data_IF_595361459379
#
_entry.id   IF_595361459379
#
_cell.length_a   1.000
_cell.length_b   1.000
_cell.length_c   1.000
_cell.angle_alpha   90.00
_cell.angle_beta   90.00
_cell.angle_gamma   90.00
#
_symmetry.space_group_name_H-M   'P 1'
#
loop_
_entity.id
_entity.type
_entity.pdbx_description
1 polymer ?
#
# COMPACT_ATOMS: atom_id res chain seq x y z
N UNK A 1 -2.41 -2.03 15.18
CA UNK A 1 -3.54 -1.24 14.78
C UNK A 1 -3.62 -1.05 13.67
N UNK A 2 -5.41 -0.78 13.48
CA UNK A 2 -5.91 -1.02 11.53
C UNK A 2 -4.87 -0.31 10.58
N UNK A 3 -4.47 -1.10 9.27
CA UNK A 3 -4.00 -0.25 8.58
C UNK A 3 -4.80 0.76 7.32
N UNK A 4 -4.10 1.45 7.03
CA UNK A 4 -5.03 1.58 6.05
C UNK A 4 -5.63 1.17 4.88
N UNK A 5 -7.23 2.05 5.03
CA UNK A 5 -7.83 1.85 3.66
C UNK A 5 -7.55 3.13 2.45
N UNK A 6 -7.11 3.15 1.47
CA UNK A 6 -6.52 3.88 0.42
C UNK A 6 -8.20 4.06 -0.84
N UNK A 7 -8.06 4.79 -0.34
CA UNK A 7 -8.36 5.62 -2.27
C UNK A 7 -8.11 5.51 -3.58
N UNK A 8 -8.90 5.30 -4.48
CA UNK A 8 -8.29 5.59 -5.52
C UNK A 8 -7.26 6.90 -6.42
N UNK A 9 -7.12 7.71 -5.29
CA UNK A 9 -6.09 8.89 -5.32
C UNK A 9 -5.07 8.91 -4.28
N UNK A 10 -5.26 7.94 -3.05
CA UNK A 10 -4.49 7.98 -2.08
C UNK A 10 -2.80 7.31 -2.22
N UNK A 11 -2.04 8.28 -2.02
CA UNK A 11 -0.49 7.59 -1.96
C UNK A 11 -0.40 5.92 -1.54
N UNK A 12 0.41 5.20 -1.69
CA UNK A 12 0.86 4.23 -0.84
C UNK A 12 1.61 4.82 0.62
N UNK A 13 1.32 4.11 1.68
CA UNK A 13 2.13 4.53 2.84
C UNK A 13 3.64 4.04 2.84
N UNK A 14 4.57 4.95 3.65
CA UNK A 14 5.89 4.18 3.57
C UNK A 14 6.11 2.96 3.99
N UNK A 15 7.13 2.13 3.64
CA UNK A 15 6.88 0.51 3.77
C UNK A 15 7.25 0.64 5.16
N UNK A 16 8.33 1.09 5.97
CA UNK A 16 8.47 0.84 7.35
C UNK A 16 7.08 0.91 8.05
N UNK A 17 6.19 0.93 7.92
CA UNK A 17 4.63 1.45 8.05
C UNK A 17 4.33 -0.15 8.40
N UNK A 18 4.64 -0.97 7.13
CA UNK A 18 4.30 -2.61 7.29
C UNK A 18 3.98 -2.86 9.05
N UNK A 19 2.74 -4.06 8.92
CA UNK A 19 2.86 -4.91 9.89
C UNK A 19 3.91 -5.74 10.27
N UNK A 20 4.47 -6.05 11.81
CA UNK A 20 5.34 -7.15 11.41
C UNK A 20 4.63 -8.73 11.59
N UNK A 21 2.95 -8.77 11.73
CA UNK A 21 2.19 -10.04 11.23
C UNK A 21 1.04 -9.60 11.40
N UNK A 22 -0.02 -9.67 9.91
CA UNK A 22 0.87 -10.61 9.44
C UNK A 22 2.22 -9.75 8.44
N UNK A 23 3.43 -10.01 8.44
CA UNK A 23 4.40 -9.52 7.81
C UNK A 23 4.24 -8.92 6.62
N UNK A 24 4.43 -7.69 6.47
CA UNK A 24 4.52 -6.69 5.42
C UNK A 24 3.42 -6.13 4.89
N UNK A 25 2.04 -6.20 5.87
CA UNK A 25 0.79 -5.76 5.17
C UNK A 25 0.93 -4.68 5.70
N UNK A 26 0.95 -3.66 4.52
CA UNK A 26 0.91 -2.37 4.69
C UNK A 26 -0.83 -1.73 4.48
N UNK A 27 -1.58 -1.98 3.44
CA UNK A 27 -2.66 -1.17 3.21
C UNK A 27 -3.62 -2.32 2.57
N UNK A 28 -5.41 -1.72 2.43
CA UNK A 28 -5.99 -2.42 1.85
C UNK A 28 -6.71 -1.11 0.82
N UNK A 29 -6.96 -1.88 -0.14
CA UNK A 29 -7.82 -0.83 -0.85
C UNK A 29 -7.88 -0.26 -1.76
N UNK A 30 -7.91 0.74 -2.91
CA UNK A 30 -7.55 1.36 -3.89
C UNK A 30 -8.18 0.32 -4.90
N UNK A 31 -7.32 0.60 -6.48
CA UNK A 31 -8.02 -0.21 -7.42
C UNK A 31 -6.16 -0.73 -8.38
N UNK A 32 -6.14 -1.76 -9.60
CA UNK A 32 -5.55 -1.94 -10.25
C UNK A 32 -5.54 -0.94 -11.63
N UNK A 33 -5.03 -0.04 -11.62
CA UNK A 33 -4.72 0.86 -12.84
C UNK A 33 -3.29 0.70 -13.00
N UNK A 34 -2.87 0.55 -14.31
CA UNK A 34 -1.45 0.50 -14.30
C UNK A 34 -0.68 1.29 -13.70
N UNK A 35 -0.50 2.93 -13.88
CA UNK A 35 -0.26 4.01 -12.89
C UNK A 35 -0.21 3.92 -11.34
N UNK A 36 -0.94 2.98 -10.83
CA UNK A 36 -0.52 2.83 -9.39
C UNK A 36 0.26 1.69 -8.86
N UNK A 37 -0.07 0.32 -10.70
CA UNK A 37 0.64 -0.58 -10.34
C UNK A 37 2.70 -0.10 -10.44
N UNK A 38 2.23 0.18 -11.07
CA UNK A 38 4.11 1.23 -11.34
C UNK A 38 4.48 1.79 -10.11
N UNK A 39 3.86 2.72 -9.19
CA UNK A 39 3.60 3.62 -8.25
C UNK A 39 4.33 2.59 -7.09
N UNK A 40 3.21 0.81 -6.81
CA UNK A 40 3.70 0.48 -6.18
C UNK A 40 5.43 0.07 -6.23
N UNK A 41 5.39 -0.82 -7.43
CA UNK A 41 6.83 -1.58 -7.69
C UNK A 41 7.97 -0.42 -7.73
N UNK A 42 7.67 0.78 -7.73
CA UNK A 42 8.45 1.54 -7.83
C UNK A 42 9.21 1.83 -6.40
N UNK A 43 8.80 1.51 -5.10
CA UNK A 43 8.20 1.97 -3.95
C UNK A 43 8.72 0.88 -3.13
N UNK A 44 8.71 -0.97 -3.79
CA UNK A 44 8.69 -1.77 -3.07
C UNK A 44 7.78 -2.93 -2.41
N UNK A 45 6.55 -2.43 -2.89
CA UNK A 45 5.23 -2.74 -2.48
C UNK A 45 4.64 -4.08 -3.36
#
# INVERSE_FOLDING_TARGET
>A
MPIPWLGRRDPFPPVEEALDEPNGLLAAGGDLSPERLIDAYTRGI
#
